data_IF_455186908618
#
_entry.id   IF_455186908618
#
_cell.length_a   1.000
_cell.length_b   1.000
_cell.length_c   1.000
_cell.angle_alpha   90.00
_cell.angle_beta   90.00
_cell.angle_gamma   90.00
#
_symmetry.space_group_name_H-M   'P 1'
#
loop_
_entity.id
_entity.type
_entity.pdbx_description
1 polymer ?
#
# COMPACT_ATOMS: atom_id res chain seq x y z
N UNK A 1 6.63 -1.04 -20.63
CA UNK A 1 8.27 -0.51 -20.21
C UNK A 1 7.46 0.20 -19.26
N UNK A 2 6.95 1.42 -18.73
CA UNK A 2 6.67 2.39 -17.88
C UNK A 2 5.45 1.67 -16.90
N UNK A 3 4.67 1.36 -17.24
CA UNK A 3 3.11 0.36 -16.29
C UNK A 3 3.67 -0.99 -16.27
N UNK A 4 4.34 -1.73 -17.11
CA UNK A 4 5.01 -2.88 -16.27
C UNK A 4 5.71 -2.16 -14.99
N UNK A 5 6.74 -2.03 -14.83
CA UNK A 5 7.23 -1.49 -13.65
C UNK A 5 6.18 -0.78 -12.42
N UNK A 6 5.28 -0.16 -13.13
CA UNK A 6 4.50 0.59 -11.99
C UNK A 6 3.90 -0.37 -11.29
N UNK A 7 3.40 -1.67 -11.95
CA UNK A 7 2.21 -2.99 -11.67
C UNK A 7 2.95 -3.57 -10.56
N UNK A 8 4.67 -3.88 -11.04
CA UNK A 8 5.59 -4.75 -9.86
C UNK A 8 5.79 -4.24 -8.88
N UNK A 9 5.95 -3.26 -8.74
CA UNK A 9 6.21 -1.76 -7.98
C UNK A 9 4.95 -2.13 -7.06
N UNK A 10 3.59 -1.81 -7.42
CA UNK A 10 2.12 -1.79 -6.84
C UNK A 10 2.02 -3.03 -5.92
N UNK A 11 2.65 -4.35 -6.77
CA UNK A 11 2.83 -5.86 -6.22
C UNK A 11 3.37 -5.55 -5.05
N UNK A 12 4.56 -5.66 -5.25
CA UNK A 12 5.69 -6.19 -4.08
C UNK A 12 5.15 -5.07 -3.03
N UNK A 13 4.63 -3.73 -3.08
CA UNK A 13 4.31 -3.40 -2.10
C UNK A 13 2.74 -3.63 -1.39
N UNK A 14 2.35 -4.05 -1.75
CA UNK A 14 1.39 -5.04 -1.06
C UNK A 14 1.58 -6.23 -0.55
N UNK A 15 2.50 -7.02 -1.34
CA UNK A 15 3.15 -8.05 -0.69
C UNK A 15 4.01 -8.36 0.59
N UNK A 16 4.69 -6.62 0.65
CA UNK A 16 5.43 -6.27 1.74
C UNK A 16 4.50 -6.24 3.11
N UNK A 17 3.05 -5.64 2.69
CA UNK A 17 1.96 -5.69 3.93
C UNK A 17 1.34 -6.91 4.11
N UNK A 18 1.71 -8.12 3.01
CA UNK A 18 0.70 -8.87 3.54
C UNK A 18 1.97 -9.84 4.60
N UNK A 19 3.10 -10.07 4.17
CA UNK A 19 4.35 -10.28 5.15
C UNK A 19 4.10 -9.78 6.18
N UNK A 20 4.29 -8.63 6.47
CA UNK A 20 4.16 -7.66 7.50
C UNK A 20 3.19 -7.73 8.47
N UNK A 21 1.51 -8.11 8.24
CA UNK A 21 0.22 -8.69 9.06
C UNK A 21 0.14 -9.83 8.82
N UNK A 22 0.62 -10.21 8.17
CA UNK A 22 0.13 -11.60 7.33
C UNK A 22 -0.97 -12.46 7.65
N UNK A 23 -1.76 -11.16 6.67
CA UNK A 23 -3.35 -11.12 6.40
C UNK A 23 -3.48 -11.71 4.91
N UNK A 24 -4.55 -11.81 4.68
CA UNK A 24 -4.44 -12.23 3.34
C UNK A 24 -4.52 -10.87 2.09
N UNK A 25 -4.44 -11.12 0.89
CA UNK A 25 -3.64 -10.35 -0.10
C UNK A 25 -4.73 -9.36 -0.52
N UNK A 26 -6.10 -9.90 -0.13
CA UNK A 26 -7.20 -8.68 -0.15
C UNK A 26 -6.86 -7.64 0.63
N UNK A 27 -6.84 -8.37 1.83
CA UNK A 27 -6.94 -7.21 3.18
C UNK A 27 -5.82 -6.39 3.22
N UNK A 28 -4.08 -6.98 3.02
CA UNK A 28 -2.94 -6.26 2.31
C UNK A 28 -3.44 -5.00 1.67
N UNK A 29 -4.28 -5.09 0.49
CA UNK A 29 -4.32 -4.49 -0.32
C UNK A 29 -5.45 -3.46 0.10
N UNK A 30 -6.31 -2.98 1.59
CA UNK A 30 -6.99 -2.14 1.66
C UNK A 30 -6.02 -1.48 2.65
N UNK A 31 -5.04 -2.18 3.69
CA UNK A 31 -4.16 -1.43 4.61
C UNK A 31 -3.37 -0.75 4.06
N UNK A 32 -3.00 -1.21 2.60
CA UNK A 32 -1.70 -0.43 2.12
C UNK A 32 -2.70 0.80 1.57
N UNK A 33 -3.88 0.87 0.91
CA UNK A 33 -4.65 1.72 0.27
C UNK A 33 -4.86 2.90 1.67
N UNK A 34 -5.29 2.51 2.66
CA UNK A 34 -5.67 3.03 4.16
C UNK A 34 -4.49 3.79 4.53
N UNK A 35 -3.21 2.93 4.66
CA UNK A 35 -2.12 3.54 5.06
C UNK A 35 -1.51 5.16 4.03
N UNK A 36 -1.59 4.54 2.95
CA UNK A 36 -1.25 5.64 2.07
C UNK A 36 -2.05 7.04 2.03
N UNK A 37 -3.35 6.51 2.49
CA UNK A 37 -4.28 8.44 2.32
C UNK A 37 -4.10 8.76 3.79
N UNK A 38 -3.73 7.97 5.02
CA UNK A 38 -3.17 8.62 6.31
C UNK A 38 -2.06 9.55 6.08
N UNK A 39 -1.50 8.57 5.39
CA UNK A 39 -0.27 9.29 5.56
C UNK A 39 -0.16 10.83 4.94
N UNK A 40 -0.68 11.23 3.70
CA UNK A 40 -1.09 12.15 2.96
C UNK A 40 -2.01 12.84 3.71
N UNK A 41 -3.04 12.68 4.33
CA UNK A 41 -3.86 13.17 5.61
C UNK A 41 -2.63 14.20 6.77
N UNK A 42 -1.95 13.15 7.12
CA UNK A 42 -1.24 13.33 8.49
C UNK A 42 0.02 14.76 7.88
N UNK A 43 0.66 14.53 6.32
CA UNK A 43 1.83 15.45 6.05
C UNK A 43 0.96 16.64 5.66
N UNK A 44 -0.53 16.58 5.58
CA UNK A 44 -1.17 18.24 5.22
C UNK A 44 -1.97 18.29 6.76
N UNK A 45 -1.48 18.18 7.56
CA UNK A 45 -2.11 18.53 9.24
C UNK A 45 -3.15 18.09 9.48
N UNK A 46 -3.98 17.47 8.98
CA UNK A 46 -5.18 16.95 9.32
C UNK A 46 -5.23 16.20 10.91
N UNK A 47 -4.03 16.37 11.84
CA UNK A 47 -4.37 15.83 13.54
C UNK A 47 -3.04 17.32 14.17
#
# INVERSE_FOLDING_TARGET
EKQEIAMVEAFNNIWSVKEEYNISMREAAYVYSVKKVAEVMKLRGWY
#
